data_IF_681268535925
#
_entry.id   IF_681268535925
#
_cell.length_a   1.000
_cell.length_b   1.000
_cell.length_c   1.000
_cell.angle_alpha   90.00
_cell.angle_beta   90.00
_cell.angle_gamma   90.00
#
_symmetry.space_group_name_H-M   'P 1'
#
loop_
_entity.id
_entity.type
_entity.pdbx_description
1 polymer ?
#
# COMPACT_ATOMS: atom_id res chain seq x y z
N UNK A 1 5.49 8.42 22.64
CA UNK A 1 4.73 8.13 23.59
C UNK A 1 5.71 6.72 24.63
N UNK A 2 5.85 7.35 25.81
CA UNK A 2 6.94 6.57 26.94
C UNK A 2 6.43 5.38 27.17
N UNK A 3 7.22 3.92 27.10
CA UNK A 3 6.96 2.80 27.81
C UNK A 3 6.62 2.73 28.79
N UNK A 4 5.37 1.96 29.28
CA UNK A 4 4.49 1.85 30.72
C UNK A 4 5.84 1.28 31.79
N UNK A 5 6.75 1.88 33.00
CA UNK A 5 7.34 1.41 33.71
C UNK A 5 7.09 0.57 34.26
N UNK A 6 5.73 0.25 34.36
CA UNK A 6 5.32 -0.56 35.49
C UNK A 6 4.96 -1.83 35.06
N UNK A 7 5.53 -2.45 33.51
CA UNK A 7 5.12 -3.65 32.39
C UNK A 7 6.53 -4.60 33.07
N UNK A 8 6.17 -5.95 33.22
CA UNK A 8 7.28 -7.03 32.88
C UNK A 8 8.39 -6.75 32.07
N UNK A 9 9.51 -6.85 32.55
CA UNK A 9 10.92 -6.83 31.51
C UNK A 9 10.85 -7.24 30.56
N UNK A 10 10.20 -8.77 30.55
CA UNK A 10 10.25 -9.50 29.24
C UNK A 10 9.02 -8.58 28.08
N UNK A 11 8.38 -8.05 28.86
CA UNK A 11 6.58 -7.78 28.18
C UNK A 11 7.32 -6.27 27.23
N UNK A 12 8.40 -5.60 28.74
CA UNK A 12 8.75 -4.15 28.06
C UNK A 12 9.99 -4.56 26.69
N UNK A 13 10.79 -5.53 26.93
CA UNK A 13 11.69 -5.90 25.79
C UNK A 13 10.89 -6.31 24.56
N UNK A 14 9.91 -7.13 24.37
CA UNK A 14 9.34 -7.56 23.39
C UNK A 14 8.77 -6.27 22.70
N UNK A 15 8.22 -5.38 23.59
CA UNK A 15 7.83 -3.83 22.96
C UNK A 15 8.33 -3.28 22.12
N UNK A 16 9.94 -3.00 22.42
CA UNK A 16 10.82 -1.74 22.55
C UNK A 16 11.20 -2.82 20.97
N UNK A 17 11.67 -3.91 20.72
CA UNK A 17 11.80 -4.95 19.47
C UNK A 17 10.79 -4.35 18.88
N UNK A 18 9.50 -4.87 18.95
CA UNK A 18 8.29 -4.35 18.08
C UNK A 18 8.21 -2.79 17.66
N UNK A 19 8.56 -1.72 18.14
CA UNK A 19 8.84 -0.80 18.25
C UNK A 19 9.73 -0.55 17.09
N UNK A 20 10.98 -1.24 17.50
CA UNK A 20 12.37 -0.96 16.22
C UNK A 20 11.87 -1.49 15.25
N UNK A 21 11.15 -2.60 15.38
CA UNK A 21 10.91 -3.21 13.67
C UNK A 21 10.41 -2.12 12.98
N UNK A 22 9.04 -2.04 13.86
CA UNK A 22 8.33 -0.79 13.08
C UNK A 22 8.88 0.55 12.21
N UNK A 23 9.92 1.06 13.14
CA UNK A 23 10.94 2.02 12.53
C UNK A 23 11.48 1.82 12.04
N UNK A 24 12.25 -0.06 11.82
CA UNK A 24 13.34 -0.19 10.78
C UNK A 24 12.59 -0.18 9.44
N UNK A 25 11.05 -1.00 9.25
CA UNK A 25 10.03 -0.88 8.58
C UNK A 25 9.71 -0.14 7.59
N UNK A 26 9.76 0.96 8.41
CA UNK A 26 9.18 2.50 7.95
C UNK A 26 10.18 3.14 6.98
N UNK A 27 11.67 2.90 7.93
CA UNK A 27 11.97 3.62 6.63
C UNK A 27 12.84 3.04 5.49
N UNK A 28 12.77 1.38 5.90
CA UNK A 28 13.26 0.71 4.33
C UNK A 28 12.04 0.89 3.22
N UNK A 29 10.62 1.40 3.99
CA UNK A 29 9.55 1.90 3.10
C UNK A 29 9.71 3.07 2.48
N UNK A 30 10.35 3.89 3.00
CA UNK A 30 10.55 5.58 2.78
C UNK A 30 11.33 5.32 1.68
N UNK A 31 12.50 4.64 2.06
CA UNK A 31 13.60 4.67 1.05
C UNK A 31 13.43 3.60 -0.47
N UNK A 32 12.56 3.09 -0.76
CA UNK A 32 12.84 2.37 -1.53
C UNK A 32 11.50 2.64 -2.79
N UNK A 33 11.66 2.93 -3.93
CA UNK A 33 10.88 2.66 -5.06
C UNK A 33 9.63 1.76 -5.35
N UNK A 34 9.88 0.67 -5.29
CA UNK A 34 9.17 -0.52 -4.94
C UNK A 34 9.53 -1.71 -3.29
N UNK A 35 8.05 -1.38 -2.66
CA UNK A 35 8.35 -1.91 -1.19
C UNK A 35 6.90 -2.79 -0.60
N UNK A 36 7.78 -4.17 -0.62
CA UNK A 36 5.98 -4.89 0.18
C UNK A 36 6.37 -5.58 1.85
N UNK A 37 5.48 -5.00 2.27
CA UNK A 37 5.31 -5.45 3.60
C UNK A 37 4.34 -6.84 3.55
N UNK A 38 5.04 -7.92 4.21
CA UNK A 38 4.75 -8.72 4.53
C UNK A 38 4.16 -9.29 5.58
N UNK A 39 3.37 -10.19 6.58
CA UNK A 39 3.61 -10.12 7.48
C UNK A 39 2.14 -11.42 8.07
N UNK A 40 1.67 -11.96 9.17
CA UNK A 40 0.62 -12.45 9.42
C UNK A 40 -0.59 -11.34 9.49
N UNK A 41 -1.80 -11.73 9.60
CA UNK A 41 -2.97 -10.83 10.03
C UNK A 41 -2.98 -10.69 11.61
N UNK A 42 -3.06 -9.42 11.86
CA UNK A 42 -2.94 -8.46 13.07
C UNK A 42 -1.73 -8.35 13.47
N UNK A 43 -0.96 -7.80 12.79
CA UNK A 43 0.36 -7.43 12.99
C UNK A 43 0.53 -5.78 12.74
N UNK A 44 -0.07 -5.41 12.77
CA UNK A 44 -0.58 -3.65 12.18
C UNK A 44 0.10 -3.40 11.26
N UNK A 45 0.54 -3.75 10.11
CA UNK A 45 0.70 -3.24 8.98
C UNK A 45 0.21 -2.37 8.12
N UNK A 46 -1.40 -2.51 8.47
CA UNK A 46 -2.40 -1.41 8.42
C UNK A 46 -2.22 -0.25 8.85
N UNK A 47 -1.68 -0.15 10.17
CA UNK A 47 -1.52 0.98 11.09
C UNK A 47 0.11 1.86 10.34
N UNK A 48 0.54 0.65 10.02
CA UNK A 48 2.24 1.54 9.94
C UNK A 48 2.04 1.94 8.49
N UNK A 49 1.52 1.46 7.36
CA UNK A 49 0.58 2.21 6.27
C UNK A 49 0.08 3.07 6.62
N UNK A 50 -1.02 3.70 7.40
CA UNK A 50 -2.16 4.93 7.75
C UNK A 50 -1.15 5.57 8.14
N UNK A 51 0.11 5.73 9.32
CA UNK A 51 1.13 6.36 9.97
C UNK A 51 1.87 6.87 8.92
N UNK A 52 2.32 6.11 8.03
CA UNK A 52 3.48 6.35 6.94
C UNK A 52 2.09 7.31 5.90
N UNK A 53 1.80 7.14 4.94
CA UNK A 53 0.21 7.90 4.41
C UNK A 53 0.39 9.15 5.34
N UNK A 54 0.39 9.06 6.49
CA UNK A 54 0.02 10.90 7.09
C UNK A 54 1.27 11.70 7.46
N UNK A 55 2.19 11.27 6.73
CA UNK A 55 4.02 11.71 7.11
C UNK A 55 3.64 12.94 6.18
N UNK A 56 3.92 14.23 6.28
CA UNK A 56 3.89 14.73 5.73
C UNK A 56 4.33 15.17 4.45
N UNK A 57 5.48 14.30 3.99
CA UNK A 57 6.43 14.20 3.35
C UNK A 57 5.55 13.43 1.81
N UNK A 58 5.15 12.64 2.48
CA UNK A 58 3.92 11.41 1.33
C UNK A 58 2.88 12.20 1.40
N UNK A 59 2.19 12.59 2.30
CA UNK A 59 1.05 13.42 1.76
C UNK A 59 1.23 14.62 1.22
N UNK A 60 1.70 15.54 0.95
CA UNK A 60 1.96 16.61 0.35
C UNK A 60 2.07 16.28 -0.95
N UNK A 61 2.57 14.96 -1.25
CA UNK A 61 2.80 14.22 -2.70
C UNK A 61 2.08 13.74 -3.13
N UNK A 62 0.75 13.40 -3.01
CA UNK A 62 -0.24 12.80 -3.23
C UNK A 62 0.22 11.12 -2.82
N UNK A 63 -0.94 9.95 -2.83
CA UNK A 63 -1.40 9.14 -1.80
C UNK A 63 -2.61 8.32 -2.79
N UNK A 64 -2.35 7.35 -3.71
CA UNK A 64 -3.23 6.68 -4.04
C UNK A 64 -3.39 5.33 -3.60
N UNK A 65 -4.93 5.00 -3.00
CA UNK A 65 -5.03 3.88 -1.90
C UNK A 65 -5.59 2.73 -3.27
N UNK A 66 -5.44 2.01 -3.49
CA UNK A 66 -6.05 0.72 -4.09
C UNK A 66 -6.11 -0.70 -3.42
N UNK A 67 -7.04 -1.35 -3.33
CA UNK A 67 -7.42 -2.73 -3.09
C UNK A 67 -7.77 -3.64 -4.31
N UNK A 68 -7.41 -5.27 -4.43
CA UNK A 68 -8.28 -6.14 -5.33
C UNK A 68 -9.65 -5.96 -5.39
N UNK A 69 -10.55 -6.02 -4.51
CA UNK A 69 -12.02 -5.90 -4.18
C UNK A 69 -12.54 -5.17 -3.77
N UNK A 70 -13.78 -4.62 -3.86
CA UNK A 70 -14.93 -3.87 -2.87
C UNK A 70 -14.79 -3.88 -1.61
N UNK A 71 -14.90 -4.94 -1.14
CA UNK A 71 -14.69 -5.65 0.39
C UNK A 71 -13.12 -5.13 1.42
N UNK A 72 -12.22 -5.09 0.35
CA UNK A 72 -11.10 -4.35 1.03
C UNK A 72 -10.11 -3.05 1.01
N UNK A 73 -11.55 -2.54 -0.23
CA UNK A 73 -11.41 -1.17 -0.40
C UNK A 73 -12.24 -0.21 0.17
N UNK A 74 -13.35 -0.99 0.86
CA UNK A 74 -13.87 -0.51 1.99
C UNK A 74 -13.43 -0.43 3.20
N UNK A 75 -12.69 -1.13 3.65
CA UNK A 75 -11.99 -1.37 4.70
C UNK A 75 -10.28 -0.26 4.42
N UNK A 76 -9.66 -0.18 3.51
CA UNK A 76 -9.07 0.70 3.47
C UNK A 76 -9.20 2.11 3.77
N UNK A 77 -10.36 2.71 3.32
CA UNK A 77 -10.70 4.10 3.71
C UNK A 77 -11.79 4.91 2.66
N UNK A 78 -12.11 5.83 2.79
CA UNK A 78 -12.76 6.70 2.00
C UNK A 78 -11.66 7.13 0.73
N UNK A 79 -12.19 7.42 -0.42
CA UNK A 79 -11.42 7.54 -1.63
C UNK A 79 -10.54 6.09 -1.85
N UNK A 80 -10.68 5.60 -1.38
CA UNK A 80 -9.61 3.95 -1.95
C UNK A 80 -10.88 3.43 -3.22
N UNK A 81 -9.89 3.00 -4.34
CA UNK A 81 -10.54 2.90 -5.61
C UNK A 81 -9.99 1.18 -5.06
N UNK A 82 -10.84 -0.20 -5.75
CA UNK A 82 -10.62 -1.13 -6.26
C UNK A 82 -9.78 -0.89 -7.52
N UNK A 83 -8.63 -2.18 -7.89
CA UNK A 83 -7.42 -1.80 -8.83
C UNK A 83 -8.26 -1.60 -10.56
N UNK A 84 -9.72 -2.56 -10.12
CA UNK A 84 -9.80 -2.74 -11.58
C UNK A 84 -11.15 -1.13 -11.86
N UNK A 85 -11.20 -0.66 -10.84
CA UNK A 85 -12.20 0.69 -11.19
C UNK A 85 -10.76 1.91 -11.57
N UNK A 86 -9.83 2.01 -11.09
CA UNK A 86 -8.66 2.60 -11.28
C UNK A 86 -8.31 2.26 -12.71
N UNK A 87 -8.09 1.13 -13.45
CA UNK A 87 -7.99 0.70 -14.49
C UNK A 87 -8.98 1.01 -15.70
N UNK A 88 -9.42 1.08 -15.29
CA UNK A 88 -10.80 1.40 -16.11
C UNK A 88 -10.99 2.72 -16.54
N UNK A 89 -10.97 3.46 -15.48
CA UNK A 89 -10.59 5.13 -16.04
C UNK A 89 -9.61 5.46 -16.49
N UNK A 90 -7.91 4.49 -16.29
CA UNK A 90 -7.49 5.30 -17.15
C UNK A 90 -7.16 3.88 -18.40
N UNK A 91 -8.03 3.24 -18.63
CA UNK A 91 -8.44 2.73 -20.65
C UNK A 91 -7.47 0.98 -20.22
N UNK A 92 -7.31 0.74 -19.20
CA UNK A 92 -6.50 -0.34 -19.04
C UNK A 92 -7.44 -1.48 -18.59
N UNK A 93 -8.85 -1.65 -18.03
CA UNK A 93 -9.83 -2.65 -17.85
C UNK A 93 -10.88 -1.95 -18.33
N UNK A 94 -11.58 -3.53 -19.70
CA UNK A 94 -12.41 -3.80 -19.76
C UNK A 94 -13.51 -4.42 -18.93
N UNK A 95 -14.42 -3.93 -18.55
CA UNK A 95 -15.66 -4.02 -17.47
C UNK A 95 -16.39 -5.45 -18.01
N UNK A 96 -16.63 -5.43 -19.83
CA UNK A 96 -17.50 -6.47 -20.29
C UNK A 96 -16.74 -7.73 -20.22
N UNK A 97 -15.36 -7.88 -21.07
CA UNK A 97 -14.80 -8.70 -21.27
C UNK A 97 -13.77 -8.81 -20.08
N UNK A 98 -13.73 -8.39 -18.88
CA UNK A 98 -13.22 -8.92 -17.67
C UNK A 98 -11.49 -8.33 -18.14
N UNK A 99 -10.68 -8.20 -18.62
CA UNK A 99 -9.59 -8.44 -19.88
C UNK A 99 -8.91 -6.89 -19.13
N UNK A 100 -7.82 -7.12 -18.59
CA UNK A 100 -6.56 -5.55 -18.55
C UNK A 100 -5.87 -6.02 -19.30
N UNK A 101 -5.47 -4.98 -19.63
CA UNK A 101 -4.13 -4.44 -20.95
C UNK A 101 -3.25 -3.57 -20.93
N UNK A 102 -2.14 -3.44 -21.23
CA UNK A 102 -0.98 -2.45 -20.87
C UNK A 102 -1.00 -1.48 -22.38
N UNK A 103 -0.98 -0.42 -22.30
CA UNK A 103 -1.14 0.84 -23.48
C UNK A 103 0.09 2.03 -23.52
N UNK A 104 0.78 2.33 -24.33
CA UNK A 104 1.89 3.11 -24.30
C UNK A 104 0.84 4.62 -24.51
N UNK A 105 1.85 5.17 -23.44
CA UNK A 105 1.01 6.85 -22.88
C UNK A 105 0.16 6.83 -22.40
N UNK A 106 -0.38 8.09 -22.06
CA UNK A 106 -1.71 8.08 -20.38
C UNK A 106 -1.08 7.63 -19.67
N UNK A 107 -0.20 7.71 -19.35
CA UNK A 107 0.25 7.32 -17.60
C UNK A 107 -0.24 8.19 -16.53
N UNK A 108 -0.42 7.45 -15.42
CA UNK A 108 -0.64 8.01 -14.32
C UNK A 108 0.60 8.86 -13.27
N UNK A 109 0.26 9.72 -13.29
CA UNK A 109 1.30 10.19 -12.67
C UNK A 109 1.28 11.01 -11.12
N UNK A 110 0.03 11.79 -10.85
CA UNK A 110 -0.43 12.52 -10.22
C UNK A 110 -0.20 12.43 -8.65
N UNK A 111 -0.39 11.00 -7.71
CA UNK A 111 0.27 10.51 -6.78
C UNK A 111 1.54 9.77 -6.74
N UNK A 112 2.42 10.31 -5.77
CA UNK A 112 3.79 9.82 -5.64
C UNK A 112 4.04 8.65 -5.18
N UNK A 113 2.74 8.72 -4.66
CA UNK A 113 2.65 7.24 -3.57
C UNK A 113 1.51 6.26 -3.88
N UNK A 114 1.49 4.63 -4.53
CA UNK A 114 0.66 4.35 -4.47
C UNK A 114 0.67 2.73 -3.72
N UNK A 115 -0.54 2.09 -3.14
CA UNK A 115 -0.76 1.28 -2.51
C UNK A 115 -1.67 0.26 -2.18
N UNK A 116 -0.91 -0.68 -2.74
CA UNK A 116 -2.01 -2.20 -2.51
C UNK A 116 -2.35 -2.66 -1.42
N UNK A 117 -3.30 -2.54 -0.58
CA UNK A 117 -3.63 -3.60 0.26
C UNK A 117 -4.33 -4.51 0.03
N UNK A 118 -4.07 -6.10 0.41
CA UNK A 118 -4.41 -7.00 -0.61
C UNK A 118 -3.75 -7.66 -1.44
N UNK A 119 -2.51 -7.38 -1.95
CA UNK A 119 -2.26 -7.34 -3.41
C UNK A 119 -1.88 -8.64 -3.54
N UNK A 120 -2.19 -9.49 -2.55
CA UNK A 120 -1.86 -11.13 -2.68
C UNK A 120 -2.86 -11.69 -3.81
N UNK A 121 -4.27 -11.10 -3.28
CA UNK A 121 -5.06 -11.02 -4.26
C UNK A 121 -5.13 -10.84 -6.11
N UNK A 122 -4.02 -9.99 -5.96
CA UNK A 122 -3.76 -9.76 -7.67
C UNK A 122 -3.34 -10.61 -8.44
N UNK A 123 -3.72 -10.69 -9.70
CA UNK A 123 -3.38 -11.60 -10.90
C UNK A 123 -2.11 -10.93 -11.53
N UNK A 124 -1.43 -11.75 -12.31
CA UNK A 124 -0.52 -11.15 -13.08
C UNK A 124 -0.65 -10.20 -13.88
N UNK A 125 -1.82 -10.29 -14.77
CA UNK A 125 -2.28 -9.04 -15.73
C UNK A 125 -2.92 -7.90 -15.05
N UNK A 126 -3.37 -8.02 -13.65
CA UNK A 126 -3.88 -6.96 -12.71
C UNK A 126 -2.13 -5.73 -12.23
N UNK A 127 -1.69 -6.86 -12.01
CA UNK A 127 0.14 -6.36 -11.54
C UNK A 127 0.74 -5.21 -12.70
N UNK A 128 0.66 -6.37 -13.95
CA UNK A 128 1.37 -5.72 -15.06
C UNK A 128 0.30 -4.61 -15.49
N UNK A 129 -0.65 -4.62 -16.08
CA UNK A 129 -1.82 -3.28 -16.18
C UNK A 129 -1.66 -2.40 -15.50
N UNK A 130 -1.64 -2.42 -13.76
CA UNK A 130 -1.14 -1.21 -12.67
C UNK A 130 -0.08 -0.78 -13.06
N UNK A 131 1.38 -1.55 -13.12
CA UNK A 131 2.62 -0.80 -12.96
C UNK A 131 2.90 -0.52 -14.45
N UNK A 132 2.01 -0.59 -15.99
CA UNK A 132 2.39 -0.05 -17.02
C UNK A 132 1.61 1.67 -16.73
N UNK A 133 0.27 1.24 -16.21
CA UNK A 133 -0.63 3.19 -15.92
C UNK A 133 0.43 3.59 -15.25
N UNK A 134 1.49 3.11 -14.52
CA UNK A 134 2.06 3.89 -13.47
C UNK A 134 3.46 4.68 -13.94
N UNK A 135 3.28 6.23 -13.80
CA UNK A 135 4.54 7.05 -14.06
C UNK A 135 5.01 7.90 -13.31
N UNK A 136 6.56 7.89 -12.63
CA UNK A 136 6.95 8.99 -11.52
C UNK A 136 6.26 8.57 -10.29
N UNK A 137 5.75 7.44 -9.69
CA UNK A 137 5.97 6.61 -8.83
C UNK A 137 6.56 6.69 -8.71
N UNK A 138 7.01 7.16 -7.17
CA UNK A 138 8.00 7.25 -6.24
C UNK A 138 8.10 6.06 -5.32
N UNK A 139 7.27 5.06 -4.75
CA UNK A 139 6.97 4.01 -4.30
C UNK A 139 5.18 3.56 -4.27
N UNK A 140 5.67 2.57 -4.41
CA UNK A 140 4.58 0.88 -4.34
C UNK A 140 4.56 -0.17 -3.10
N UNK A 141 3.48 -0.24 -2.73
CA UNK A 141 3.37 -0.97 -1.69
C UNK A 141 2.19 -1.96 -1.92
N UNK A 142 2.76 -3.51 -1.29
CA UNK A 142 2.26 -4.66 -1.59
C UNK A 142 1.99 -5.30 -0.05
N UNK A 143 1.02 -5.55 0.95
CA UNK A 143 0.42 -6.38 1.82
C UNK A 143 -0.05 -7.60 0.98
N UNK A 144 0.58 -8.94 1.73
CA UNK A 144 0.59 -10.26 1.85
C UNK A 144 -0.13 -10.67 3.18
N UNK A 145 -1.20 -11.54 2.83
CA UNK A 145 -2.38 -11.69 3.64
C UNK A 145 -1.48 -12.72 4.58
#
# INVERSE_FOLDING_TARGET
GIINPSLPEAVRATEIKARAEKVAALHELASARFSVMVGPAGTGKTTVLDVLCNLPEIASKGVLKLAPTGKARVKLGAYAKTVAEFLYEHNRYDGETKRYFMKDGDNYSEDKTVIVDEASMLTEDQLAALIDCLSGVERVWHKKR
#
